data_IF_941915349033
#
_entry.id   IF_941915349033
#
_cell.length_a   1.000
_cell.length_b   1.000
_cell.length_c   1.000
_cell.angle_alpha   90.00
_cell.angle_beta   90.00
_cell.angle_gamma   90.00
#
_symmetry.space_group_name_H-M   'P 1'
#
loop_
_entity.id
_entity.type
_entity.pdbx_description
1 polymer ?
#
# COMPACT_ATOMS: atom_id res chain seq x y z
N UNK A 1 17.17 -1.95 -29.90
CA UNK A 1 16.89 -2.21 -27.64
C UNK A 1 17.61 -0.67 -27.17
N UNK A 2 16.89 0.42 -27.91
CA UNK A 2 16.93 1.47 -27.29
C UNK A 2 16.03 2.10 -25.98
N UNK A 3 14.75 1.54 -26.23
CA UNK A 3 13.34 1.89 -25.18
C UNK A 3 14.19 1.21 -23.87
N UNK A 4 14.71 0.24 -23.87
CA UNK A 4 15.07 -0.41 -22.19
C UNK A 4 15.75 0.34 -21.23
N UNK A 5 17.12 1.08 -22.29
CA UNK A 5 17.66 1.75 -21.54
C UNK A 5 17.32 3.45 -21.00
N UNK A 6 16.22 3.68 -21.79
CA UNK A 6 15.54 5.09 -21.10
C UNK A 6 14.85 4.89 -19.90
N UNK A 7 13.75 3.72 -20.25
CA UNK A 7 12.79 3.37 -18.65
C UNK A 7 13.60 3.11 -17.54
N UNK A 8 14.71 2.30 -17.88
CA UNK A 8 15.74 1.88 -16.37
C UNK A 8 16.38 3.13 -15.90
N UNK A 9 16.30 4.14 -16.92
CA UNK A 9 17.21 5.57 -16.42
C UNK A 9 16.15 6.55 -15.61
N UNK A 10 14.65 6.38 -16.17
CA UNK A 10 13.31 7.34 -15.78
C UNK A 10 12.96 6.53 -14.30
N UNK A 11 12.86 5.21 -14.12
CA UNK A 11 13.10 4.39 -12.92
C UNK A 11 14.28 4.84 -11.60
N UNK A 12 15.08 5.02 -11.92
CA UNK A 12 16.10 5.39 -11.27
C UNK A 12 16.04 6.91 -10.49
N UNK A 13 15.87 7.76 -11.51
CA UNK A 13 15.67 9.06 -11.63
C UNK A 13 14.26 9.43 -10.55
N UNK A 14 13.28 8.57 -10.63
CA UNK A 14 12.00 8.39 -10.08
C UNK A 14 12.15 8.00 -8.60
N UNK A 15 12.55 6.80 -8.12
CA UNK A 15 13.19 6.67 -7.05
C UNK A 15 13.94 7.08 -5.89
N UNK A 16 15.22 8.02 -6.86
CA UNK A 16 15.64 9.04 -6.13
C UNK A 16 14.86 10.47 -5.85
N UNK A 17 13.83 10.54 -6.33
CA UNK A 17 13.37 11.96 -6.07
C UNK A 17 12.06 11.39 -5.23
N UNK A 18 11.39 10.12 -5.11
CA UNK A 18 10.64 9.58 -4.48
C UNK A 18 11.60 9.74 -3.20
N UNK A 19 12.27 9.16 -3.02
CA UNK A 19 13.07 8.83 -1.17
C UNK A 19 13.89 10.21 -1.12
N UNK A 20 14.08 11.35 -1.61
CA UNK A 20 14.03 12.58 -1.06
C UNK A 20 13.09 13.23 -0.63
N UNK A 21 11.85 12.73 -0.88
CA UNK A 21 10.29 12.95 -0.48
C UNK A 21 9.86 14.40 -2.14
N UNK A 22 10.25 14.27 -3.06
CA UNK A 22 10.14 15.35 -4.29
C UNK A 22 9.23 14.48 -4.86
N UNK A 23 7.74 14.28 -4.56
CA UNK A 23 6.73 13.40 -5.34
C UNK A 23 6.12 13.62 -6.40
N UNK A 24 5.80 14.95 -6.73
CA UNK A 24 5.46 15.81 -7.51
C UNK A 24 6.44 15.50 -9.10
N UNK A 25 8.23 15.60 -8.56
CA UNK A 25 8.59 15.24 -9.75
C UNK A 25 9.22 13.74 -9.89
N UNK A 26 8.71 12.67 -8.67
CA UNK A 26 8.94 11.58 -9.04
C UNK A 26 7.28 11.12 -9.50
N UNK A 27 6.33 11.79 -9.95
CA UNK A 27 5.26 11.34 -10.27
C UNK A 27 5.33 11.88 -11.75
N UNK A 28 5.88 12.89 -11.99
CA UNK A 28 6.26 12.96 -14.17
C UNK A 28 6.62 11.58 -14.72
N UNK A 29 8.14 11.64 -14.04
CA UNK A 29 9.38 10.56 -14.24
C UNK A 29 8.43 9.16 -14.41
N UNK A 30 7.44 8.62 -13.65
CA UNK A 30 6.80 7.28 -13.71
C UNK A 30 5.49 7.64 -14.49
N UNK A 31 5.10 8.67 -14.93
CA UNK A 31 3.91 9.19 -16.04
C UNK A 31 4.77 8.93 -17.57
N UNK A 32 6.13 9.63 -17.51
CA UNK A 32 6.68 9.27 -18.78
C UNK A 32 7.06 7.85 -18.91
N UNK A 33 7.52 6.66 -18.05
CA UNK A 33 7.27 5.42 -18.11
C UNK A 33 6.13 4.80 -18.73
N UNK A 34 4.97 5.39 -18.17
CA UNK A 34 3.75 5.07 -18.61
C UNK A 34 3.49 5.57 -20.13
N UNK A 35 3.97 6.39 -20.57
CA UNK A 35 3.94 7.25 -21.54
C UNK A 35 4.43 6.19 -22.66
N UNK A 36 5.50 5.52 -22.43
CA UNK A 36 6.03 4.75 -23.44
C UNK A 36 5.87 3.39 -23.47
N UNK A 37 5.29 3.18 -22.27
CA UNK A 37 5.09 1.84 -21.69
C UNK A 37 3.92 1.81 -21.04
N UNK A 38 2.55 1.68 -21.32
CA UNK A 38 1.11 2.09 -20.86
C UNK A 38 1.01 0.94 -19.90
N UNK A 39 1.26 -0.83 -19.97
CA UNK A 39 1.03 -1.59 -19.33
C UNK A 39 2.13 -2.29 -18.36
N UNK A 40 3.05 -1.47 -18.49
CA UNK A 40 4.07 -1.54 -17.24
C UNK A 40 3.74 -1.56 -15.57
N UNK A 41 3.57 -2.86 -14.93
CA UNK A 41 2.98 -3.05 -13.67
C UNK A 41 3.64 -2.07 -12.58
N UNK A 42 5.37 -2.31 -12.76
CA UNK A 42 5.85 -1.64 -12.06
C UNK A 42 5.81 0.01 -11.67
N UNK A 43 6.07 0.75 -12.82
CA UNK A 43 5.07 2.01 -13.09
C UNK A 43 4.07 2.58 -12.39
N UNK A 44 2.64 1.54 -12.84
CA UNK A 44 1.78 1.31 -12.34
C UNK A 44 2.00 1.43 -10.85
N UNK A 45 2.04 0.35 -9.82
CA UNK A 45 2.52 0.83 -9.06
C UNK A 45 3.08 1.53 -7.85
N UNK A 46 4.59 1.79 -8.61
CA UNK A 46 5.11 3.10 -7.70
C UNK A 46 4.61 4.59 -8.15
N UNK A 47 3.68 4.44 -8.74
CA UNK A 47 2.97 6.15 -9.30
C UNK A 47 1.86 5.64 -8.32
N UNK A 48 0.90 5.02 -8.25
CA UNK A 48 0.34 4.60 -7.08
C UNK A 48 0.63 5.11 -5.91
N UNK A 49 1.82 4.39 -5.77
CA UNK A 49 2.60 4.47 -3.94
C UNK A 49 2.94 5.96 -3.67
N UNK A 50 3.18 6.88 -5.39
CA UNK A 50 3.68 8.10 -4.81
C UNK A 50 2.66 9.35 -4.51
N UNK A 51 1.47 8.79 -5.80
CA UNK A 51 0.31 9.66 -5.20
C UNK A 51 0.28 9.13 -4.09
N UNK A 52 0.12 8.13 -3.07
CA UNK A 52 -0.45 8.19 -1.92
C UNK A 52 0.31 9.20 -0.65
N UNK A 53 2.10 9.13 -1.25
CA UNK A 53 2.76 9.96 -0.28
C UNK A 53 2.82 11.35 -0.65
N UNK A 54 2.05 12.32 -1.88
CA UNK A 54 1.51 12.88 -2.06
C UNK A 54 -0.26 13.49 -2.02
N UNK A 55 -0.67 12.73 -0.67
CA UNK A 55 -2.09 12.88 -0.49
C UNK A 55 -3.20 12.76 -1.70
N UNK A 56 -2.58 12.63 -2.65
CA UNK A 56 -3.45 12.53 -4.03
C UNK A 56 -4.25 11.18 -3.64
N UNK A 57 -4.91 10.99 -2.76
CA UNK A 57 -5.05 9.81 -2.54
C UNK A 57 -6.59 9.12 -3.37
N UNK A 58 -7.16 9.69 -4.43
CA UNK A 58 -8.28 9.29 -5.20
C UNK A 58 -7.54 9.19 -6.48
N UNK A 59 -6.05 10.02 -6.72
CA UNK A 59 -5.43 9.24 -8.05
C UNK A 59 -4.90 8.18 -7.75
N UNK A 60 -4.09 8.03 -6.36
CA UNK A 60 -3.69 6.84 -5.63
C UNK A 60 -4.58 5.40 -6.20
N UNK A 61 -5.82 5.56 -5.96
CA UNK A 61 -6.64 4.47 -5.69
C UNK A 61 -7.12 4.15 -6.92
N UNK A 62 -7.15 5.25 -8.00
CA UNK A 62 -7.46 4.88 -8.99
C UNK A 62 -6.45 3.66 -10.07
N UNK A 63 -4.84 4.39 -9.85
CA UNK A 63 -3.90 3.37 -10.03
C UNK A 63 -4.04 1.99 -9.41
N UNK A 64 -4.10 1.68 -8.15
CA UNK A 64 -4.18 0.54 -7.50
C UNK A 64 -5.50 -0.18 -8.22
N UNK A 65 -6.77 0.37 -8.44
CA UNK A 65 -7.87 -0.13 -9.13
C UNK A 65 -7.59 -0.80 -11.10
N UNK A 66 -6.43 0.24 -11.37
CA UNK A 66 -6.20 -0.74 -12.60
C UNK A 66 -5.31 -1.77 -12.47
N UNK A 67 -4.66 -1.39 -11.55
CA UNK A 67 -3.55 -3.28 -11.26
C UNK A 67 -4.52 -4.05 -10.78
N UNK A 68 -5.75 -3.91 -9.97
CA UNK A 68 -6.26 -4.77 -9.51
C UNK A 68 -7.56 -5.46 -10.41
N UNK A 69 -7.84 -4.72 -11.47
CA UNK A 69 -8.37 -5.17 -12.52
C UNK A 69 -8.00 -6.18 -13.77
N UNK A 70 -6.48 -5.71 -13.93
CA UNK A 70 -5.40 -7.00 -14.82
C UNK A 70 -5.56 -7.80 -13.70
N UNK A 71 -4.97 -8.20 -12.23
CA UNK A 71 -4.70 -8.95 -11.10
C UNK A 71 -6.04 -8.56 -9.93
N UNK A 72 -7.07 -9.05 -9.91
CA UNK A 72 -7.78 -8.90 -8.92
C UNK A 72 -7.44 -9.65 -7.69
N UNK A 73 -6.21 -10.74 -7.14
CA UNK A 73 -5.76 -11.57 -6.16
C UNK A 73 -3.68 -10.87 -6.27
N UNK A 74 -3.86 -9.56 -6.65
CA UNK A 74 -2.44 -8.60 -6.33
C UNK A 74 -3.14 -8.41 -5.25
N UNK A 75 -2.69 -9.00 -3.72
CA UNK A 75 -2.83 -8.46 -2.24
C UNK A 75 -1.83 -7.54 -1.98
N UNK A 76 -0.39 -6.82 -2.54
CA UNK A 76 0.23 -6.24 -2.63
C UNK A 76 -0.53 -4.36 -3.15
N UNK A 77 -1.05 -4.90 -4.19
CA UNK A 77 -1.84 -3.71 -4.61
C UNK A 77 -3.70 -3.26 -3.94
N UNK A 78 -3.72 -4.61 -2.82
CA UNK A 78 -5.15 -4.40 -2.46
C UNK A 78 -4.55 -4.36 -0.73
N UNK A 79 -3.25 -4.56 -0.08
CA UNK A 79 -3.40 -3.51 0.98
C UNK A 79 -2.56 -2.31 0.75
N UNK A 80 -2.33 -1.81 -0.69
CA UNK A 80 -2.19 -0.68 -0.45
C UNK A 80 -3.07 0.26 -0.93
N UNK A 81 -3.85 -0.04 -2.19
CA UNK A 81 -5.43 0.41 -1.87
C UNK A 81 -6.02 0.61 -0.18
N UNK A 82 -6.10 -0.13 0.28
CA UNK A 82 -6.60 -0.11 1.40
C UNK A 82 -6.02 1.17 2.83
N UNK A 83 -4.49 1.12 2.61
CA UNK A 83 -3.96 2.02 3.45
C UNK A 83 -3.96 3.26 2.90
N UNK A 84 -4.42 3.27 1.49
CA UNK A 84 -4.97 4.73 0.98
C UNK A 84 -6.34 5.24 1.68
N UNK A 85 -7.37 4.18 1.59
CA UNK A 85 -8.16 4.20 2.17
C UNK A 85 -8.46 4.44 3.60
N UNK A 86 -7.78 4.41 4.12
CA UNK A 86 -7.68 4.23 5.84
C UNK A 86 -6.90 5.55 5.98
N UNK A 87 -5.88 6.69 5.11
CA UNK A 87 -5.32 7.74 5.26
C UNK A 87 -6.52 8.58 4.79
N UNK A 88 -7.57 8.29 3.93
CA UNK A 88 -8.21 8.94 3.14
C UNK A 88 -9.39 8.89 4.48
N UNK A 89 -9.98 8.68 5.37
CA UNK A 89 -10.28 8.41 6.28
C UNK A 89 -11.85 7.20 5.81
N UNK A 90 -11.62 6.83 4.72
CA UNK A 90 -12.64 5.51 3.82
C UNK A 90 -12.56 4.01 5.11
N UNK A 91 -12.46 4.27 6.70
CA UNK A 91 -12.55 2.94 7.11
C UNK A 91 -12.89 1.67 7.07
N UNK A 92 -14.10 1.86 6.58
CA UNK A 92 -15.02 0.67 6.47
C UNK A 92 -14.58 0.21 5.03
N UNK A 93 -13.74 1.06 3.74
CA UNK A 93 -13.77 0.04 3.07
C UNK A 93 -12.32 -0.47 2.42
N UNK A 94 -11.06 0.52 3.82
CA UNK A 94 -10.10 -0.22 4.01
C UNK A 94 -10.48 -1.62 4.84
N UNK A 95 -11.28 -1.64 6.16
CA UNK A 95 -11.21 -2.57 6.72
C UNK A 95 -11.82 -3.80 6.18
N UNK A 96 -12.66 -3.57 5.02
CA UNK A 96 -13.15 -4.75 4.28
C UNK A 96 -11.92 -5.08 3.24
N UNK A 97 -11.20 -4.63 2.75
CA UNK A 97 -9.71 -4.96 1.81
C UNK A 97 -8.80 -5.61 2.35
N UNK A 98 -8.67 -5.40 3.90
CA UNK A 98 -7.47 -5.80 4.57
C UNK A 98 -8.32 -7.43 5.32
N UNK A 99 -9.42 -7.48 5.54
CA UNK A 99 -10.43 -8.67 5.69
C UNK A 99 -10.28 -9.47 4.13
N UNK A 100 -10.11 -9.41 3.33
CA UNK A 100 -10.43 -10.10 2.23
C UNK A 100 -9.28 -10.76 1.87
N UNK A 101 -8.07 -10.26 2.12
CA UNK A 101 -6.52 -10.41 2.05
C UNK A 101 -6.45 -11.35 3.49
N UNK A 102 -6.86 -11.18 4.47
CA UNK A 102 -6.63 -12.16 5.22
C UNK A 102 -7.06 -13.53 5.49
N UNK A 103 -8.79 -13.47 5.04
CA UNK A 103 -9.57 -14.72 4.42
C UNK A 103 -8.69 -15.52 3.39
N UNK A 104 -8.11 -14.68 2.40
CA UNK A 104 -7.60 -15.41 1.31
C UNK A 104 -6.26 -15.76 1.55
N UNK A 105 -5.37 -15.33 2.31
CA UNK A 105 -3.91 -15.36 3.24
C UNK A 105 -4.19 -15.33 4.56
N UNK A 106 -4.14 -16.17 5.74
CA UNK A 106 -4.83 -16.10 6.97
C UNK A 106 -3.27 -15.93 7.66
N UNK A 107 -1.92 -16.17 6.76
CA UNK A 107 -0.76 -16.13 7.64
C UNK A 107 -0.11 -14.62 6.72
N UNK A 108 -0.67 -13.50 6.26
CA UNK A 108 -0.21 -12.43 5.80
C UNK A 108 -0.35 -11.22 6.71
N UNK A 109 0.59 -11.03 7.80
CA UNK A 109 1.41 -10.23 8.64
C UNK A 109 0.79 -9.05 8.10
N UNK A 110 0.94 -8.35 6.86
CA UNK A 110 0.80 -6.79 7.29
C UNK A 110 -0.73 -6.43 6.73
N UNK A 111 -1.76 -7.69 6.20
CA UNK A 111 -2.92 -7.67 6.42
C UNK A 111 -3.56 -7.02 7.62
N UNK A 112 -2.76 -7.76 8.64
CA UNK A 112 -3.70 -7.73 10.13
C UNK A 112 -2.88 -6.59 10.92
N UNK A 113 -1.59 -6.26 10.60
CA UNK A 113 -1.02 -4.79 11.02
C UNK A 113 -2.42 -4.02 10.37
N UNK A 114 -2.37 -4.14 9.02
CA UNK A 114 -3.25 -2.79 8.15
C UNK A 114 -4.44 -2.72 8.32
N UNK A 115 -5.07 -3.30 8.94
CA UNK A 115 -6.52 -3.69 9.38
C UNK A 115 -6.55 -2.95 11.22
N UNK A 116 -5.18 -3.31 11.71
CA UNK A 116 -4.97 -2.70 13.34
C UNK A 116 -4.84 -1.47 13.19
N UNK A 117 -3.98 -1.12 12.19
CA UNK A 117 -3.95 0.85 11.87
C UNK A 117 -5.12 0.89 11.40
N UNK A 118 -6.57 0.38 10.76
CA UNK A 118 -7.81 0.77 10.57
C UNK A 118 -8.35 1.02 11.49
N UNK A 119 -8.33 0.08 13.22
CA UNK A 119 -8.78 0.30 13.90
C UNK A 119 -8.68 0.95 15.10
N UNK A 120 -7.43 1.52 14.38
CA UNK A 120 -6.79 2.43 15.71
C UNK A 120 -6.87 3.93 15.37
N UNK A 121 -6.95 4.52 13.91
CA UNK A 121 -7.53 5.46 13.48
C UNK A 121 -8.66 5.78 13.00
N UNK A 122 -9.35 5.01 13.06
CA UNK A 122 -11.08 5.07 13.81
C UNK A 122 -11.84 4.77 14.99
N UNK A 123 -10.55 5.08 16.05
CA UNK A 123 -10.52 4.80 17.54
C UNK A 123 -11.62 3.62 18.07
N UNK A 124 -10.98 2.30 17.30
CA UNK A 124 -11.86 1.38 17.89
C UNK A 124 -11.01 0.30 18.10
N UNK A 125 -10.26 1.12 19.83
CA UNK A 125 -9.03 0.66 19.98
C UNK A 125 -9.36 -0.99 20.64
N UNK A 126 -10.90 -1.20 21.22
CA UNK A 126 -10.84 -2.76 21.89
C UNK A 126 -10.75 -3.91 20.44
N UNK A 127 -10.99 -3.34 19.75
CA UNK A 127 -10.75 -4.14 17.95
C UNK A 127 -9.67 -4.59 17.67
N UNK A 128 -8.30 -3.28 17.93
CA UNK A 128 -7.01 -3.57 17.44
C UNK A 128 -6.57 -3.77 18.62
N UNK A 129 -6.33 -3.68 19.60
CA UNK A 129 -5.96 -4.74 20.66
C UNK A 129 -6.44 -5.91 20.68
N UNK A 130 -7.37 -6.80 20.68
CA UNK A 130 -8.08 -8.02 20.37
C UNK A 130 -7.25 -8.69 19.46
N UNK A 131 -7.25 -7.92 18.40
CA UNK A 131 -6.57 -8.64 17.38
C UNK A 131 -5.05 -8.66 16.84
N UNK A 132 -4.54 -7.79 18.13
CA UNK A 132 -2.73 -8.01 17.83
C UNK A 132 -2.29 -8.94 19.85
N UNK A 133 -3.47 -8.89 20.18
CA UNK A 133 -3.53 -10.17 21.19
C UNK A 133 -3.08 -11.73 20.46
N UNK A 134 -4.49 -11.36 19.84
CA UNK A 134 -4.35 -13.27 18.63
C UNK A 134 -3.19 -13.46 18.01
N UNK A 135 -2.43 -12.59 17.55
CA UNK A 135 -1.02 -12.54 16.28
C UNK A 135 -0.06 -12.53 17.34
N UNK A 136 0.14 -12.51 18.64
CA UNK A 136 1.06 -12.25 19.43
C UNK A 136 0.81 -13.59 20.35
N UNK A 137 -0.34 -14.54 20.55
CA UNK A 137 -0.71 -15.75 20.96
C UNK A 137 -0.18 -16.43 19.63
N UNK A 138 0.27 -16.42 18.65
CA UNK A 138 0.22 -16.79 17.26
C UNK A 138 1.61 -16.43 16.76
N UNK A 139 1.97 -15.76 17.26
CA UNK A 139 3.72 -15.46 17.10
C UNK A 139 4.74 -14.46 18.29
N UNK A 140 4.84 -15.37 19.22
CA UNK A 140 4.88 -14.18 20.55
C UNK A 140 5.77 -13.80 20.55
N UNK A 141 7.24 -13.80 19.72
CA UNK A 141 8.75 -13.55 18.89
C UNK A 141 8.63 -12.29 18.69
N UNK A 142 7.39 -11.79 17.85
CA UNK A 142 7.64 -10.84 16.59
C UNK A 142 6.95 -9.64 17.44
N UNK A 143 8.72 -8.42 17.67
CA UNK A 143 8.66 -7.62 18.47
C UNK A 143 7.95 -6.90 17.53
N UNK A 144 7.64 -6.50 16.79
CA UNK A 144 6.44 -5.43 15.73
C UNK A 144 5.32 -5.78 16.29
N UNK A 145 4.61 -6.85 16.42
CA UNK A 145 2.84 -7.26 17.54
C UNK A 145 3.61 -6.53 18.98
N UNK A 146 4.13 -6.90 19.49
CA UNK A 146 4.87 -6.47 20.85
C UNK A 146 4.51 -4.66 20.99
N UNK A 147 5.42 -4.39 20.38
CA UNK A 147 6.07 -2.97 20.36
C UNK A 147 4.13 -1.97 20.47
N UNK A 148 3.37 -2.60 18.81
CA UNK A 148 2.12 -2.00 18.73
C UNK A 148 1.38 -1.97 19.73
N UNK A 149 1.59 -3.18 20.59
CA UNK A 149 0.40 -3.50 21.85
C UNK A 149 0.23 -2.40 22.97
N UNK A 150 1.88 -2.28 23.20
CA UNK A 150 2.17 -0.80 24.25
C UNK A 150 2.31 -0.12 23.81
N UNK A 151 2.11 0.40 22.52
CA UNK A 151 1.50 1.53 21.69
C UNK A 151 0.26 1.95 21.98
N UNK A 152 -0.34 0.73 21.73
CA UNK A 152 -2.23 1.14 21.43
C UNK A 152 -2.64 1.12 23.01
#
# INVERSE_FOLDING_TARGET
MKVNASIQSLFEEARSLKSRGEYEKAIEFYQEILKEDPENYQATRQLAQVYSWNQEYDRSIQYYDKLLSKNPKDYDALLGKAQVLNWKREYNKAENLYTMVIEAVPDYLDAYLGLTNVYLWNSKYRKALGLLKKLEGENPENQEITKKIFDT
#
